data_IF_951984345896
#
_entry.id   IF_951984345896
#
_cell.length_a   1.000
_cell.length_b   1.000
_cell.length_c   1.000
_cell.angle_alpha   90.00
_cell.angle_beta   90.00
_cell.angle_gamma   90.00
#
_symmetry.space_group_name_H-M   'P 1'
#
loop_
_entity.id
_entity.type
_entity.pdbx_description
1 polymer ?
#
# COMPACT_ATOMS: atom_id res chain seq x y z
N UNK A 1 5.54 9.92 -12.28
CA UNK A 1 3.96 9.67 -11.78
C UNK A 1 4.26 8.09 -11.91
N UNK A 2 4.03 7.45 -10.53
CA UNK A 2 3.36 6.04 -10.42
C UNK A 2 2.20 5.70 -10.38
N UNK A 3 2.05 4.74 -11.37
CA UNK A 3 0.59 3.92 -11.55
C UNK A 3 0.06 3.71 -10.19
N UNK A 4 -1.42 3.53 -10.17
CA UNK A 4 -2.00 3.60 -8.78
C UNK A 4 -1.90 2.59 -8.39
N UNK A 5 -1.82 1.15 -9.04
CA UNK A 5 -1.80 -0.04 -8.95
C UNK A 5 -0.41 -1.07 -8.68
N UNK A 6 0.90 0.12 -8.18
CA UNK A 6 1.94 -0.16 -7.80
C UNK A 6 1.72 0.47 -6.05
N UNK A 7 0.78 0.74 -5.58
CA UNK A 7 1.14 1.48 -3.99
C UNK A 7 0.28 -0.34 -3.48
N UNK A 8 1.40 -0.90 -2.86
CA UNK A 8 1.46 -2.05 -2.20
C UNK A 8 1.80 -1.63 -0.66
N UNK A 9 0.71 -2.15 0.08
CA UNK A 9 0.83 -2.38 1.20
C UNK A 9 1.24 -3.78 1.92
N UNK A 10 1.74 -3.85 2.95
CA UNK A 10 2.64 -4.99 4.23
C UNK A 10 1.74 -5.30 5.22
N UNK A 11 1.15 -6.36 4.88
CA UNK A 11 0.33 -7.07 6.38
C UNK A 11 1.82 -7.46 7.39
N UNK A 12 1.73 -7.69 8.49
CA UNK A 12 2.60 -8.32 9.56
C UNK A 12 3.28 -7.18 10.04
N UNK A 13 3.44 -5.88 9.47
CA UNK A 13 4.30 -4.76 10.41
C UNK A 13 3.14 -3.49 10.29
N UNK A 14 3.16 -2.51 11.63
CA UNK A 14 2.64 -1.30 11.72
C UNK A 14 3.36 -0.21 11.24
N UNK A 15 3.33 0.81 10.38
CA UNK A 15 4.01 1.84 9.91
C UNK A 15 3.24 3.03 9.74
N UNK A 16 4.00 3.99 9.36
CA UNK A 16 3.39 5.29 8.71
C UNK A 16 3.91 6.18 7.50
N UNK A 17 3.14 6.41 6.01
CA UNK A 17 3.82 7.13 5.27
C UNK A 17 3.86 8.31 5.54
N UNK A 18 5.41 9.03 5.43
CA UNK A 18 5.28 10.38 5.53
C UNK A 18 5.42 11.04 3.99
N UNK A 19 4.50 11.52 3.71
CA UNK A 19 4.62 12.13 2.01
C UNK A 19 4.78 13.63 1.70
N UNK A 20 5.08 14.27 3.00
CA UNK A 20 6.00 15.33 3.09
C UNK A 20 7.15 15.25 2.38
N UNK A 21 8.01 14.00 2.60
CA UNK A 21 9.41 13.70 1.78
C UNK A 21 9.16 13.58 0.47
N UNK A 22 10.54 13.72 -0.44
CA UNK A 22 10.11 13.10 -1.79
C UNK A 22 10.65 11.62 -1.57
N UNK A 23 9.72 11.03 -2.85
CA UNK A 23 9.78 9.91 -3.29
C UNK A 23 11.28 9.18 -3.26
N UNK A 24 11.75 8.24 -2.59
CA UNK A 24 13.57 7.71 -2.62
C UNK A 24 13.39 7.67 -4.32
N UNK A 25 13.00 6.57 -4.27
CA UNK A 25 13.12 5.88 -6.13
C UNK A 25 12.16 6.59 -7.40
N UNK A 26 12.17 6.73 -8.49
CA UNK A 26 11.44 6.95 -9.36
C UNK A 26 10.49 6.08 -9.83
N UNK A 27 9.51 5.69 -11.29
CA UNK A 27 9.38 4.91 -11.55
C UNK A 27 9.79 3.71 -12.12
N UNK A 28 10.92 3.98 -11.94
CA UNK A 28 11.80 2.98 -13.37
C UNK A 28 12.45 2.19 -11.80
N UNK A 29 12.12 2.36 -10.74
CA UNK A 29 13.10 1.78 -9.44
C UNK A 29 14.72 2.46 -9.14
N UNK A 30 14.63 3.32 -9.81
CA UNK A 30 16.09 3.98 -9.53
C UNK A 30 16.27 4.86 -8.55
N UNK A 31 17.32 4.95 -7.77
CA UNK A 31 17.47 5.89 -6.44
C UNK A 31 17.48 7.16 -7.16
N UNK A 32 16.60 8.45 -6.86
CA UNK A 32 17.05 9.59 -6.86
C UNK A 32 16.88 10.62 -5.67
N UNK A 33 16.53 9.54 -4.57
CA UNK A 33 17.30 10.87 -3.39
C UNK A 33 16.93 9.48 -1.95
N UNK A 34 18.33 9.24 -2.54
CA UNK A 34 18.51 7.89 -1.43
C UNK A 34 18.34 8.21 0.02
N UNK A 35 18.76 9.52 0.55
CA UNK A 35 18.40 9.77 1.86
C UNK A 35 17.19 9.85 2.51
N UNK A 36 16.08 9.93 1.37
CA UNK A 36 14.36 9.74 1.66
C UNK A 36 14.05 8.55 2.26
N UNK A 37 13.60 8.89 3.38
CA UNK A 37 12.69 7.71 3.55
C UNK A 37 11.23 8.22 3.77
N UNK A 38 10.26 7.64 3.51
CA UNK A 38 8.68 7.75 3.64
C UNK A 38 8.27 6.97 4.57
N UNK A 39 8.88 5.86 4.72
CA UNK A 39 8.13 4.65 5.87
C UNK A 39 8.76 5.31 7.07
N UNK A 40 7.92 5.54 8.45
CA UNK A 40 8.40 6.08 9.35
C UNK A 40 7.71 4.83 10.34
N UNK A 41 8.30 5.20 11.77
CA UNK A 41 7.51 4.29 12.87
C UNK A 41 7.27 3.05 12.45
N UNK A 42 8.27 2.23 11.92
CA UNK A 42 7.94 0.76 11.47
C UNK A 42 8.33 -0.19 12.60
N UNK A 43 7.15 -0.99 12.63
CA UNK A 43 7.42 -1.89 14.09
C UNK A 43 6.92 -3.39 13.42
N UNK A 44 7.41 -4.48 13.99
CA UNK A 44 7.45 -5.77 14.01
C UNK A 44 6.69 -6.25 15.46
N UNK A 45 5.64 -6.59 16.20
CA UNK A 45 5.13 -6.78 17.14
C UNK A 45 5.22 -5.70 18.29
N UNK A 46 5.13 -4.27 17.77
CA UNK A 46 5.11 -3.32 18.44
C UNK A 46 6.02 -3.06 18.98
N UNK A 47 7.26 -3.35 18.30
CA UNK A 47 8.93 -3.14 18.54
C UNK A 47 9.15 -2.11 17.29
N UNK A 48 9.97 -1.20 17.34
CA UNK A 48 11.10 -0.86 16.38
C UNK A 48 11.72 -2.35 15.47
N UNK A 49 11.35 -1.95 14.19
CA UNK A 49 11.70 -3.56 13.53
C UNK A 49 14.02 -3.78 13.34
N UNK A 50 13.95 -4.38 13.72
CA UNK A 50 15.52 -4.54 13.87
C UNK A 50 16.22 -4.66 12.22
N UNK A 51 17.41 -4.15 11.37
CA UNK A 51 17.50 -3.82 9.78
C UNK A 51 17.99 -5.23 9.81
N UNK A 52 18.80 -5.87 10.97
CA UNK A 52 19.03 -7.13 10.65
C UNK A 52 18.36 -8.04 10.48
N UNK A 53 16.48 -8.07 10.96
CA UNK A 53 16.11 -9.03 11.06
C UNK A 53 15.65 -9.49 9.80
N UNK A 54 16.04 -11.20 9.64
CA UNK A 54 15.39 -11.35 8.37
C UNK A 54 13.63 -11.61 8.20
N UNK A 55 13.40 -11.80 7.32
CA UNK A 55 11.33 -11.41 7.22
C UNK A 55 11.53 -12.63 5.61
N UNK A 56 10.10 -13.59 5.96
CA UNK A 56 9.54 -14.09 4.93
C UNK A 56 8.44 -13.83 4.44
N UNK A 57 9.00 -12.75 3.73
CA UNK A 57 7.43 -12.23 2.84
C UNK A 57 6.91 -13.09 1.44
N UNK A 58 5.53 -13.53 1.52
CA UNK A 58 4.91 -13.93 1.11
C UNK A 58 4.25 -12.90 -0.06
N UNK A 59 3.72 -12.81 -1.24
CA UNK A 59 3.76 -11.86 -2.21
C UNK A 59 3.11 -12.62 -3.83
N UNK A 60 2.69 -12.09 -4.43
CA UNK A 60 2.18 -12.82 -5.94
C UNK A 60 3.59 -12.21 -6.77
N UNK A 61 3.34 -13.56 -7.97
CA UNK A 61 4.13 -14.12 -8.39
C UNK A 61 4.49 -13.13 -9.17
N UNK A 62 4.05 -12.27 -9.87
CA UNK A 62 4.25 -10.82 -10.70
C UNK A 62 5.48 -10.00 -9.72
N UNK A 63 4.73 -9.99 -8.62
CA UNK A 63 6.00 -8.98 -7.88
C UNK A 63 7.00 -9.59 -7.68
N UNK A 64 7.23 -10.95 -7.15
CA UNK A 64 8.46 -11.95 -7.03
C UNK A 64 8.94 -12.03 -7.91
N UNK A 65 8.58 -11.42 -9.13
CA UNK A 65 9.46 -11.89 -10.19
C UNK A 65 10.26 -10.52 -11.36
N UNK A 66 9.54 -9.46 -9.97
CA UNK A 66 10.61 -7.82 -10.41
C UNK A 66 9.28 -6.97 -10.86
N UNK A 67 7.69 -7.37 -11.07
CA UNK A 67 6.88 -6.48 -11.53
C UNK A 67 6.73 -4.61 -10.89
N UNK A 68 6.54 -4.44 -11.06
CA UNK A 68 6.39 -2.83 -11.03
C UNK A 68 7.83 -2.36 -10.51
N UNK A 69 8.65 -2.73 -10.33
CA UNK A 69 10.15 -2.20 -10.38
C UNK A 69 10.58 -1.89 -9.11
N UNK A 70 10.02 -3.22 -8.04
CA UNK A 70 10.12 -2.53 -6.75
C UNK A 70 11.70 -3.08 -6.54
N UNK A 71 12.69 -2.19 -5.36
CA UNK A 71 13.78 -2.08 -5.28
C UNK A 71 14.22 -3.38 -4.67
N UNK A 72 15.61 -4.08 -4.95
CA UNK A 72 15.37 -5.63 -4.07
C UNK A 72 15.03 -6.71 -4.27
N UNK A 73 14.17 -6.61 -4.71
CA UNK A 73 12.83 -7.69 -5.18
C UNK A 73 13.08 -8.20 -6.81
N UNK A 74 13.36 -9.46 -6.39
CA UNK A 74 14.07 -10.30 -7.94
C UNK A 74 13.72 -11.94 -7.44
N UNK A 75 13.60 -12.66 -9.20
CA UNK A 75 13.76 -13.94 -8.98
C UNK A 75 14.39 -14.84 -8.37
N UNK A 76 15.74 -14.73 -7.81
CA UNK A 76 16.70 -15.42 -7.22
C UNK A 76 16.29 -15.10 -5.63
N UNK A 77 15.91 -13.93 -5.22
CA UNK A 77 15.50 -14.50 -3.63
C UNK A 77 14.00 -14.95 -3.31
N UNK A 78 13.49 -15.36 -4.45
CA UNK A 78 12.11 -16.46 -4.11
C UNK A 78 13.06 -17.55 -3.61
N UNK A 79 12.08 -18.22 -2.62
CA UNK A 79 12.49 -19.49 -1.86
C UNK A 79 11.71 -20.57 -1.65
N UNK A 80 10.42 -20.22 -2.30
CA UNK A 80 9.36 -21.06 -2.02
C UNK A 80 7.94 -20.32 -3.56
N UNK A 81 7.94 -21.40 -4.26
CA UNK A 81 6.83 -20.91 -5.22
C UNK A 81 4.99 -21.87 -4.97
N UNK A 82 4.20 -21.25 -4.69
CA UNK A 82 2.92 -22.06 -4.18
C UNK A 82 2.76 -22.81 -5.09
N UNK A 83 1.75 -23.84 -5.15
CA UNK A 83 1.13 -23.91 -6.22
C UNK A 83 -0.03 -23.80 -6.74
N UNK A 84 -0.88 -23.26 -5.24
CA UNK A 84 -2.28 -22.27 -5.31
C UNK A 84 -1.79 -21.39 -6.14
N UNK A 85 -3.54 -20.92 -6.72
CA UNK A 85 -3.47 -19.42 -6.56
C UNK A 85 -4.29 -18.49 -5.84
N UNK A 86 -3.94 -17.47 -5.71
CA UNK A 86 -4.40 -16.22 -4.79
C UNK A 86 -5.73 -16.52 -4.83
N UNK A 87 -6.57 -16.66 -5.72
CA UNK A 87 -7.92 -17.05 -5.54
C UNK A 87 -8.27 -18.70 -5.57
N UNK A 88 -7.50 -19.51 -5.26
CA UNK A 88 -8.10 -20.90 -4.67
C UNK A 88 -7.64 -21.05 -3.50
N UNK A 89 -6.64 -19.91 -2.63
CA UNK A 89 -6.66 -19.80 -1.40
C UNK A 89 -7.30 -18.91 -0.73
N UNK A 90 -8.40 -17.94 -1.39
CA UNK A 90 -9.17 -16.53 -0.98
C UNK A 90 -10.18 -17.81 -0.98
N UNK A 91 -10.70 -18.60 -2.03
CA UNK A 91 -11.73 -19.09 -1.73
C UNK A 91 -11.55 -20.19 -0.87
N UNK A 92 -10.91 -21.22 -0.64
CA UNK A 92 -10.91 -22.08 0.73
C UNK A 92 -10.91 -21.42 2.12
N UNK A 93 -10.19 -20.35 2.06
CA UNK A 93 -10.48 -19.26 3.18
C UNK A 93 -12.05 -19.01 3.71
N UNK A 94 -12.59 -18.69 2.22
CA UNK A 94 -14.07 -18.54 2.31
C UNK A 94 -14.67 -19.59 3.07
N UNK A 95 -14.47 -20.47 2.58
CA UNK A 95 -15.30 -21.96 2.56
C UNK A 95 -15.15 -22.29 4.10
N UNK A 96 -13.61 -22.17 4.51
CA UNK A 96 -13.84 -22.49 6.19
C UNK A 96 -14.05 -21.85 6.68
N UNK A 97 -13.98 -20.62 6.60
CA UNK A 97 -14.21 -19.69 7.76
C UNK A 97 -16.17 -19.77 7.52
N UNK A 98 -16.35 -19.99 6.50
CA UNK A 98 -18.71 -20.13 6.30
C UNK A 98 -18.53 -18.62 6.13
N UNK A 99 -18.28 -17.40 6.79
CA UNK A 99 -18.73 -16.24 6.96
C UNK A 99 -17.81 -15.40 7.30
N UNK A 100 -17.33 -14.20 6.46
CA UNK A 100 -16.29 -13.43 6.55
C UNK A 100 -16.52 -12.26 7.29
N UNK A 101 -15.78 -11.37 7.92
CA UNK A 101 -16.42 -9.72 8.08
C UNK A 101 -14.93 -9.35 7.65
N UNK A 102 -14.62 -8.70 6.35
CA UNK A 102 -13.57 -8.16 5.77
C UNK A 102 -13.47 -6.62 6.34
N UNK A 103 -12.34 -6.43 7.32
CA UNK A 103 -11.97 -4.84 7.54
C UNK A 103 -10.88 -4.70 7.66
N UNK A 104 -10.16 -3.24 7.59
CA UNK A 104 -9.16 -3.23 7.34
C UNK A 104 -8.71 -2.80 8.57
N UNK A 105 -7.17 -3.62 9.05
CA UNK A 105 -6.84 -3.97 10.53
C UNK A 105 -5.75 -2.66 10.52
N UNK A 106 -5.67 -1.58 9.75
CA UNK A 106 -5.32 -0.15 9.85
C UNK A 106 -3.57 -0.31 10.85
N UNK A 107 -2.95 -1.69 10.10
CA UNK A 107 -2.15 -1.76 10.32
C UNK A 107 -0.80 -0.45 9.55
N UNK A 108 -1.28 0.33 8.94
CA UNK A 108 -1.05 1.43 8.31
C UNK A 108 -1.62 2.79 8.23
N UNK A 109 -0.89 4.14 8.16
CA UNK A 109 -1.45 5.41 7.98
C UNK A 109 -0.72 6.03 7.47
N UNK A 110 -1.27 7.00 7.33
CA UNK A 110 -0.35 8.84 6.46
C UNK A 110 0.16 9.17 7.83
N UNK A 111 1.30 9.22 8.06
CA UNK A 111 2.35 10.70 8.90
C UNK A 111 1.18 11.82 8.78
N UNK A 112 0.52 12.21 9.97
CA UNK A 112 -0.16 13.76 9.98
C UNK A 112 0.97 15.09 9.77
N UNK A 113 1.05 15.50 8.67
CA UNK A 113 1.41 16.83 8.23
C UNK A 113 0.75 18.27 7.95
N UNK A 114 0.62 18.58 8.97
CA UNK A 114 -0.14 20.32 9.10
C UNK A 114 -0.23 21.10 7.59
N UNK A 115 -1.83 20.99 7.96
CA UNK A 115 -2.39 22.11 6.42
C UNK A 115 -1.92 21.42 4.62
N UNK A 116 -1.32 20.00 5.25
CA UNK A 116 -1.52 18.87 3.90
C UNK A 116 -2.26 18.59 3.48
N UNK A 117 -2.48 17.90 2.37
CA UNK A 117 -3.50 17.27 1.19
C UNK A 117 -2.86 16.53 0.48
N UNK A 118 -3.20 15.22 0.37
CA UNK A 118 -2.80 14.23 -0.67
C UNK A 118 -3.79 14.31 -1.61
N UNK A 119 -3.98 14.31 -3.27
CA UNK A 119 -4.88 14.21 -3.93
C UNK A 119 -4.82 12.75 -4.79
N UNK A 120 -6.22 11.92 -5.04
CA UNK A 120 -5.88 10.83 -5.60
C UNK A 120 -6.86 10.83 -6.28
N UNK A 121 -7.36 10.08 -7.63
CA UNK A 121 -8.49 9.88 -8.41
C UNK A 121 -8.66 8.28 -8.08
N UNK A 122 -10.23 8.18 -8.60
CA UNK A 122 -10.87 6.96 -8.63
C UNK A 122 -11.92 6.85 -9.39
N UNK A 123 -13.05 6.05 -9.34
CA UNK A 123 -14.21 5.76 -10.41
C UNK A 123 -15.23 7.09 -9.84
N UNK A 124 -15.95 7.55 -10.51
CA UNK A 124 -16.87 8.65 -10.02
C UNK A 124 -17.74 8.05 -8.97
N UNK A 125 -18.43 6.74 -8.84
CA UNK A 125 -19.58 6.73 -8.27
C UNK A 125 -18.38 6.28 -6.49
N UNK A 126 -17.08 7.03 -6.35
CA UNK A 126 -16.77 6.95 -5.16
C UNK A 126 -16.97 8.35 -4.35
N UNK A 127 -17.66 9.20 -5.41
CA UNK A 127 -18.46 10.06 -4.21
C UNK A 127 -19.50 10.22 -3.33
N UNK A 128 -20.57 8.77 -3.67
CA UNK A 128 -21.45 8.55 -2.98
C UNK A 128 -21.14 7.80 -1.47
N UNK A 129 -19.72 7.35 -1.22
CA UNK A 129 -18.90 6.61 -0.18
C UNK A 129 -17.91 7.27 0.61
N UNK A 130 -17.73 8.54 0.17
CA UNK A 130 -16.67 9.32 0.61
C UNK A 130 -17.05 10.10 2.38
N UNK A 131 -18.24 10.65 2.31
CA UNK A 131 -19.02 10.36 3.69
C UNK A 131 -19.05 9.31 4.66
N UNK A 132 -18.73 8.16 4.63
CA UNK A 132 -19.17 7.30 4.90
C UNK A 132 -17.79 6.54 5.34
N UNK A 133 -16.60 7.06 4.90
CA UNK A 133 -15.02 6.66 5.52
C UNK A 133 -14.81 7.11 7.16
N UNK A 134 -14.64 6.48 7.75
CA UNK A 134 -13.74 6.51 9.26
C UNK A 134 -12.72 6.76 9.12
N UNK A 135 -12.04 7.55 10.27
CA UNK A 135 -10.45 7.76 10.25
C UNK A 135 -9.55 8.77 9.65
N UNK A 136 -10.52 8.92 8.15
CA UNK A 136 -9.93 10.08 7.71
C UNK A 136 -10.86 11.06 6.49
N UNK A 137 -10.10 12.11 6.37
CA UNK A 137 -11.53 13.32 6.13
C UNK A 137 -11.16 13.15 4.87
N UNK A 138 -12.12 12.86 3.63
CA UNK A 138 -11.90 13.15 2.54
C UNK A 138 -12.76 13.90 2.02
N UNK A 139 -12.17 14.56 0.95
CA UNK A 139 -13.64 16.13 0.59
C UNK A 139 -13.51 15.50 -1.44
N UNK A 140 -14.30 16.14 -1.90
CA UNK A 140 -14.74 15.75 -3.14
C UNK A 140 -13.89 17.17 -3.96
N UNK A 141 -12.67 16.86 -4.63
CA UNK A 141 -12.03 18.01 -5.64
C UNK A 141 -12.27 18.15 -6.84
N UNK A 142 -13.71 17.22 -7.24
CA UNK A 142 -14.24 17.67 -8.53
C UNK A 142 -13.86 16.77 -9.74
N UNK A 143 -13.71 16.98 -10.46
CA UNK A 143 -13.63 15.88 -12.20
C UNK A 143 -12.08 15.64 -12.36
N UNK A 144 -11.51 14.49 -12.21
CA UNK A 144 -10.35 13.90 -12.49
C UNK A 144 -9.88 13.72 -14.06
N UNK A 145 -9.22 13.36 -14.45
CA UNK A 145 -8.92 12.84 -15.78
C UNK A 145 -9.67 11.64 -15.91
N UNK A 146 -9.85 11.19 -18.10
CA UNK A 146 -10.41 10.11 -18.29
C UNK A 146 -11.68 9.51 -17.55
N UNK A 147 -12.42 10.65 -16.97
CA UNK A 147 -14.00 10.37 -16.63
C UNK A 147 -13.52 9.56 -14.72
N UNK A 148 -12.37 10.09 -14.58
CA UNK A 148 -12.34 10.14 -12.80
C UNK A 148 -13.04 11.01 -12.10
N UNK A 149 -13.23 11.13 -10.88
CA UNK A 149 -12.97 11.78 -9.72
C UNK A 149 -11.92 12.04 -8.99
N UNK A 150 -11.64 13.03 -8.70
CA UNK A 150 -10.55 13.72 -7.92
C UNK A 150 -10.58 14.09 -6.62
N UNK A 151 -10.54 13.54 -5.36
CA UNK A 151 -10.41 13.97 -3.94
C UNK A 151 -9.33 13.96 -3.46
N UNK A 152 -9.27 15.05 -2.61
CA UNK A 152 -8.32 15.34 -1.16
C UNK A 152 -8.49 14.59 0.05
N UNK A 153 -7.45 14.16 0.28
CA UNK A 153 -6.66 13.61 1.78
C UNK A 153 -6.57 14.60 2.70
N UNK A 154 -7.42 15.20 3.63
CA UNK A 154 -6.59 15.92 4.88
C UNK A 154 -5.49 15.32 5.19
N UNK A 155 -4.32 15.27 5.82
CA UNK A 155 -3.38 14.40 6.33
C UNK A 155 -3.29 15.08 8.02
#
# INVERSE_FOLDING_TARGET
DFPSYNFDVIDGVTYQIDISKPAKFDKDGKAVNPDSNRIVNLQFDGKPIDPEQKFVVATNNYRASGGGKFPDIAADKVIFVAPDTNRDVIVRYIIDQGTINPSADANWSFAPVANTTAIFETGPKGRNYAADIKGAKIEDAGDGAEGFAKFRLVL
#
